data_IF_222383423184
#
_entry.id   IF_222383423184
#
_cell.length_a   1.000
_cell.length_b   1.000
_cell.length_c   1.000
_cell.angle_alpha   90.00
_cell.angle_beta   90.00
_cell.angle_gamma   90.00
#
_symmetry.space_group_name_H-M   'P 1'
#
loop_
_entity.id
_entity.type
_entity.pdbx_description
1 polymer ?
#
# COMPACT_ATOMS: atom_id res chain seq x y z
N UNK A 1 -3.83 -9.89 0.56
CA UNK A 1 -3.99 -9.55 2.04
C UNK A 1 -2.84 -8.92 2.64
N UNK A 2 -2.58 -7.44 2.98
CA UNK A 2 -1.33 -7.23 3.90
C UNK A 2 -1.52 -7.59 5.23
N UNK A 3 -0.62 -8.28 6.12
CA UNK A 3 -0.82 -7.77 7.12
C UNK A 3 -0.23 -6.62 7.74
N UNK A 4 -0.59 -6.24 8.97
CA UNK A 4 -0.32 -4.91 9.35
C UNK A 4 0.22 -5.06 10.50
N UNK A 5 0.19 -6.49 11.66
CA UNK A 5 0.75 -7.10 12.89
C UNK A 5 2.17 -7.19 12.46
N UNK A 6 2.90 -5.70 12.62
CA UNK A 6 4.45 -6.38 12.79
C UNK A 6 4.78 -6.74 13.97
N UNK A 7 4.10 -7.35 15.11
CA UNK A 7 4.62 -8.19 16.14
C UNK A 7 4.65 -9.72 15.88
N UNK A 8 3.70 -10.12 15.22
CA UNK A 8 3.50 -11.40 14.33
C UNK A 8 4.38 -11.37 13.86
N UNK A 9 5.88 -10.85 13.43
CA UNK A 9 7.05 -11.43 12.63
C UNK A 9 7.87 -11.19 14.08
N UNK A 10 7.66 -11.26 14.80
CA UNK A 10 8.50 -11.26 16.02
C UNK A 10 8.67 -12.86 16.27
N UNK A 11 9.89 -13.16 16.98
CA UNK A 11 10.22 -14.39 17.16
C UNK A 11 9.58 -14.26 18.83
N UNK A 12 8.96 -15.28 19.17
CA UNK A 12 8.69 -15.65 20.43
C UNK A 12 8.63 -17.07 21.17
N UNK A 13 9.83 -16.80 22.02
CA UNK A 13 9.20 -18.56 22.49
C UNK A 13 8.29 -19.08 22.96
N UNK A 14 7.84 -20.20 22.87
CA UNK A 14 6.30 -20.56 23.59
C UNK A 14 5.96 -21.11 24.56
N UNK A 15 7.06 -20.61 25.40
CA UNK A 15 6.50 -20.64 27.01
C UNK A 15 6.55 -18.93 27.24
N UNK A 16 6.85 -18.28 26.80
CA UNK A 16 6.75 -16.30 26.44
C UNK A 16 5.54 -16.45 26.23
N UNK A 17 4.70 -16.95 24.78
CA UNK A 17 3.37 -16.65 25.15
C UNK A 17 2.78 -17.46 25.18
N UNK A 18 3.01 -18.60 26.11
CA UNK A 18 1.88 -18.97 27.02
C UNK A 18 1.42 -18.10 28.20
N UNK A 19 2.81 -17.86 28.54
CA UNK A 19 2.90 -17.02 29.34
C UNK A 19 1.89 -15.54 29.55
N UNK A 20 1.80 -14.98 28.26
CA UNK A 20 1.26 -13.99 27.60
C UNK A 20 0.13 -14.04 27.73
N UNK A 21 -0.61 -15.41 27.14
CA UNK A 21 -1.87 -15.90 27.30
C UNK A 21 -2.58 -16.02 28.38
N UNK A 22 -1.68 -16.82 29.15
CA UNK A 22 -2.16 -16.72 30.68
C UNK A 22 -2.34 -14.97 31.32
N UNK A 23 -1.71 -14.27 31.29
CA UNK A 23 -2.03 -13.13 31.60
C UNK A 23 -2.90 -12.41 31.73
N UNK A 24 -3.23 -12.88 29.79
CA UNK A 24 -4.16 -12.01 29.44
C UNK A 24 -6.09 -12.40 29.10
N UNK A 25 -5.49 -13.71 29.93
CA UNK A 25 -6.83 -14.22 30.53
C UNK A 25 -7.51 -13.76 31.69
N UNK A 26 -6.58 -13.12 32.16
CA UNK A 26 -6.48 -12.57 33.68
C UNK A 26 -7.07 -10.82 33.49
N UNK A 27 -6.72 -10.56 32.59
CA UNK A 27 -6.55 -9.17 32.54
C UNK A 27 -7.66 -8.66 30.93
N UNK A 28 -8.24 -8.11 30.58
CA UNK A 28 -9.04 -7.90 29.90
C UNK A 28 -8.29 -7.37 28.63
N UNK A 29 -8.13 -8.15 27.72
CA UNK A 29 -7.71 -8.25 26.29
C UNK A 29 -8.01 -6.73 25.12
N UNK A 30 -8.87 -6.51 25.38
CA UNK A 30 -9.30 -5.07 24.48
C UNK A 30 -9.13 -3.87 25.39
N UNK A 31 -8.10 -4.07 26.55
CA UNK A 31 -7.55 -2.47 26.87
C UNK A 31 -6.23 -2.21 26.66
N UNK A 32 -5.64 -0.99 26.08
CA UNK A 32 -4.32 -1.22 25.20
C UNK A 32 -3.80 0.28 26.22
N UNK A 33 -2.90 0.26 26.61
CA UNK A 33 -2.24 1.48 27.49
C UNK A 33 -1.30 2.16 26.08
N UNK A 34 -2.20 3.22 26.35
CA UNK A 34 -1.40 4.22 25.27
C UNK A 34 -0.60 5.67 26.01
N UNK A 35 0.77 5.92 25.82
CA UNK A 35 1.48 7.00 26.36
C UNK A 35 0.77 8.57 25.47
N UNK A 36 0.53 9.66 26.42
CA UNK A 36 0.33 10.87 25.89
C UNK A 36 1.43 11.93 26.69
N UNK A 37 2.50 12.37 25.87
CA UNK A 37 3.37 13.12 26.18
C UNK A 37 2.96 14.73 25.83
N UNK A 38 3.19 15.30 26.84
CA UNK A 38 3.32 16.96 26.65
C UNK A 38 4.48 17.08 26.67
N UNK A 39 4.68 18.12 26.09
CA UNK A 39 6.30 18.48 25.38
C UNK A 39 6.66 20.05 25.69
N UNK A 40 7.63 20.20 26.41
CA UNK A 40 7.57 22.05 27.08
C UNK A 40 9.28 22.30 26.50
N UNK A 41 9.62 23.31 26.92
CA UNK A 41 10.91 23.80 26.60
C UNK A 41 11.22 23.77 27.58
N UNK A 42 10.38 24.05 28.88
CA UNK A 42 10.95 24.35 30.54
C UNK A 42 9.82 23.73 31.19
N UNK A 43 10.33 23.10 32.16
CA UNK A 43 9.22 22.66 33.23
C UNK A 43 7.95 23.29 33.24
N UNK A 44 7.82 24.85 33.14
CA UNK A 44 6.92 25.25 33.36
C UNK A 44 5.99 25.52 32.29
N UNK A 45 6.41 25.66 31.18
CA UNK A 45 5.58 25.03 29.60
C UNK A 45 4.93 23.73 29.58
N UNK A 46 5.84 22.63 29.93
CA UNK A 46 5.45 21.04 30.11
C UNK A 46 4.48 21.22 30.68
N UNK A 47 4.53 21.65 32.06
CA UNK A 47 3.51 21.29 33.03
C UNK A 47 1.79 22.38 32.65
N UNK A 48 2.38 23.25 31.98
CA UNK A 48 1.01 23.90 31.54
C UNK A 48 0.64 23.03 30.13
N UNK A 49 0.92 22.74 29.08
CA UNK A 49 0.22 21.48 28.64
C UNK A 49 -0.23 20.61 28.78
N UNK A 50 0.38 20.30 30.07
CA UNK A 50 0.10 18.82 30.82
C UNK A 50 -1.21 18.71 31.47
N UNK A 51 -1.62 19.97 31.84
CA UNK A 51 -2.55 19.99 32.68
C UNK A 51 -4.08 20.27 31.73
N UNK A 52 -3.62 20.96 30.62
CA UNK A 52 -4.75 21.03 29.81
C UNK A 52 -4.73 19.91 29.28
N UNK A 53 -4.18 18.85 28.79
CA UNK A 53 -3.85 17.18 28.17
C UNK A 53 -4.86 16.56 29.07
N UNK A 54 -4.69 16.83 31.10
CA UNK A 54 -5.37 15.89 31.65
C UNK A 54 -6.82 16.73 31.81
N UNK A 55 -6.88 18.21 31.67
CA UNK A 55 -8.36 18.10 31.26
C UNK A 55 -9.19 17.89 30.69
N UNK A 56 -8.41 17.89 29.47
CA UNK A 56 -9.25 17.11 28.37
C UNK A 56 -9.51 15.93 28.36
N UNK A 57 -8.48 14.83 28.81
CA UNK A 57 -8.71 13.31 29.15
C UNK A 57 -9.57 12.73 30.30
N UNK A 58 -9.80 14.00 31.51
CA UNK A 58 -10.80 14.09 31.99
C UNK A 58 -12.49 14.11 31.63
N UNK A 59 -12.44 14.89 30.54
CA UNK A 59 -13.69 15.15 30.07
C UNK A 59 -14.23 14.12 29.32
N UNK A 60 -12.34 13.24 28.71
CA UNK A 60 -13.03 12.49 27.66
C UNK A 60 -13.71 11.00 28.63
N UNK A 61 -12.68 11.22 29.72
CA UNK A 61 -13.34 9.35 30.88
C UNK A 61 -14.73 9.87 30.82
N UNK A 62 -15.22 11.14 31.11
CA UNK A 62 -16.66 11.30 31.60
C UNK A 62 -17.69 10.67 30.43
N UNK A 63 -17.48 11.54 29.54
CA UNK A 63 -18.04 11.27 28.21
C UNK A 63 -17.53 9.37 27.52
N UNK A 64 -17.11 8.60 28.73
CA UNK A 64 -16.86 7.36 28.25
C UNK A 64 -16.27 6.28 26.82
N UNK A 65 -15.22 7.73 26.33
CA UNK A 65 -14.41 7.79 25.37
C UNK A 65 -12.91 7.01 25.47
N UNK A 66 -12.75 7.27 27.12
CA UNK A 66 -11.36 6.81 27.65
C UNK A 66 -11.88 5.73 28.59
N UNK A 67 -11.51 4.72 29.17
CA UNK A 67 -11.28 3.91 30.19
C UNK A 67 -11.30 4.48 31.64
N UNK A 68 -9.69 4.40 31.82
CA UNK A 68 -9.17 5.78 32.74
C UNK A 68 -7.76 5.97 32.38
N UNK A 69 -7.32 7.34 32.93
CA UNK A 69 -5.78 7.52 32.94
C UNK A 69 -5.13 7.49 33.80
N UNK A 70 -3.70 7.64 34.34
CA UNK A 70 -2.49 7.65 35.33
C UNK A 70 -1.70 8.88 34.79
N UNK A 71 -2.24 9.89 35.81
CA UNK A 71 -0.84 10.81 35.08
C UNK A 71 -0.67 11.39 37.08
N UNK A 72 0.61 12.15 36.65
CA UNK A 72 0.87 13.06 37.86
C UNK A 72 0.56 14.70 38.14
N UNK A 73 -0.75 14.44 37.06
CA UNK A 73 -1.41 16.13 37.35
C UNK A 73 -1.84 16.75 38.59
N UNK A 74 -2.22 15.63 39.24
CA UNK A 74 -2.26 15.75 40.88
C UNK A 74 -0.99 16.71 41.60
N UNK A 75 0.19 16.31 40.99
CA UNK A 75 1.29 16.72 42.35
C UNK A 75 2.04 18.45 40.99
N UNK A 76 1.94 17.90 39.57
CA UNK A 76 2.00 18.53 38.78
C UNK A 76 1.21 19.93 38.54
N UNK A 77 1.07 20.83 39.68
CA UNK A 77 0.34 22.23 39.38
C UNK A 77 0.93 23.54 38.69
N UNK A 78 0.40 24.08 37.11
CA UNK A 78 1.05 24.66 36.85
C UNK A 78 1.34 26.10 37.71
N UNK A 79 2.55 27.24 37.90
CA UNK A 79 3.05 28.12 38.26
C UNK A 79 1.87 28.82 38.76
N UNK A 80 1.66 29.43 37.71
CA UNK A 80 0.28 30.46 37.38
C UNK A 80 -1.09 29.95 38.69
N UNK A 81 -1.52 28.53 38.77
CA UNK A 81 -2.32 28.36 39.52
C UNK A 81 -1.91 28.19 40.72
N UNK A 82 -0.38 27.76 41.08
CA UNK A 82 -0.03 27.67 42.16
C UNK A 82 -0.32 28.77 43.04
N UNK A 83 0.42 30.09 42.37
CA UNK A 83 0.90 31.49 42.71
C UNK A 83 -0.91 31.85 43.11
N UNK A 84 -2.11 31.86 42.25
CA UNK A 84 -3.43 32.11 42.31
C UNK A 84 -4.13 31.55 43.47
N UNK A 85 -3.57 30.48 44.06
CA UNK A 85 -3.96 29.66 45.38
C UNK A 85 -3.50 30.06 46.30
N UNK A 86 -2.01 31.04 46.65
CA UNK A 86 -1.63 30.97 47.60
C UNK A 86 -1.55 32.50 47.59
N UNK A 87 -2.16 33.32 46.75
CA UNK A 87 -3.05 34.45 47.06
C UNK A 87 -4.41 34.49 47.17
N UNK A 88 -5.28 33.83 46.91
CA UNK A 88 -6.38 33.23 47.91
C UNK A 88 -6.11 32.50 49.33
N UNK A 89 -4.95 31.83 49.60
CA UNK A 89 -4.62 32.16 51.16
C UNK A 89 -4.22 32.70 51.77
N UNK A 90 -3.67 33.14 51.18
CA UNK A 90 -3.40 34.65 51.92
C UNK A 90 -4.67 35.94 52.11
N UNK A 91 -5.24 35.85 51.39
CA UNK A 91 -6.27 37.12 51.52
C UNK A 91 -7.11 36.53 52.28
N UNK A 92 -7.57 35.09 52.23
CA UNK A 92 -8.41 34.74 53.33
C UNK A 92 -7.62 34.60 54.40
N UNK A 93 -6.66 34.19 55.11
CA UNK A 93 -6.09 34.10 56.47
C UNK A 93 -5.22 35.38 56.76
N UNK A 94 -5.94 36.27 56.70
CA UNK A 94 -5.96 38.03 57.32
C UNK A 94 -5.06 37.40 58.54
N UNK A 95 -4.14 38.43 59.47
CA UNK A 95 -3.57 38.58 61.00
C UNK A 95 -4.98 38.70 61.96
N UNK A 96 -5.92 39.48 60.93
CA UNK A 96 -6.92 38.95 62.14
C UNK A 96 -7.86 37.62 62.36
N UNK A 97 -8.09 36.85 61.31
CA UNK A 97 -8.47 36.18 61.31
C UNK A 97 -7.76 34.80 61.88
N UNK A 98 -6.36 34.83 61.80
CA UNK A 98 -5.68 33.91 62.25
C UNK A 98 -5.17 34.48 64.00
N UNK A 99 -5.21 35.42 64.47
CA UNK A 99 -5.68 36.05 65.65
C UNK A 99 -6.89 35.32 66.54
N UNK A 100 -8.08 35.70 65.89
CA UNK A 100 -9.33 34.99 66.53
C UNK A 100 -9.80 33.38 66.35
N UNK A 101 -8.61 32.66 65.11
CA UNK A 101 -8.74 31.27 65.19
C UNK A 101 -7.73 30.76 66.55
N UNK A 102 -6.86 31.35 66.66
CA UNK A 102 -6.04 31.41 67.78
C UNK A 102 -7.05 31.25 69.01
N UNK A 103 -7.43 32.49 69.62
CA UNK A 103 -7.91 32.29 70.39
C UNK A 103 -9.65 31.31 70.64
N UNK A 104 -10.14 31.41 69.54
CA UNK A 104 -10.97 30.62 69.76
C UNK A 104 -10.99 28.99 69.56
N UNK A 105 -9.67 28.62 69.16
CA UNK A 105 -9.09 27.04 69.49
C UNK A 105 -8.33 27.19 71.06
N UNK A 106 -7.67 28.25 71.55
CA UNK A 106 -6.98 28.14 73.01
C UNK A 106 -8.24 27.90 74.09
N UNK A 107 -9.78 29.05 73.92
CA UNK A 107 -10.67 28.60 74.53
C UNK A 107 -11.30 27.46 74.72
N UNK A 108 -11.37 27.06 73.74
CA UNK A 108 -12.29 25.39 73.33
C UNK A 108 -11.39 24.44 73.88
N UNK A 109 -9.75 24.46 73.44
CA UNK A 109 -9.06 23.65 74.11
C UNK A 109 -9.38 23.52 75.71
N UNK A 110 -9.26 24.51 76.05
CA UNK A 110 -9.30 24.44 77.63
C UNK A 110 -10.49 23.74 77.91
N UNK A 111 -11.37 23.94 77.31
CA UNK A 111 -13.27 23.51 77.69
C UNK A 111 -12.88 22.31 77.56
N UNK A 112 -11.92 21.41 76.81
CA UNK A 112 -11.72 20.09 76.60
C UNK A 112 -10.85 19.48 77.02
N UNK A 113 -10.10 19.97 77.98
CA UNK A 113 -9.07 19.97 79.11
C UNK A 113 -8.06 19.10 78.08
N UNK A 114 -7.56 19.81 76.41
CA UNK A 114 -6.30 19.65 75.93
C UNK A 114 -4.91 20.08 76.69
N UNK A 115 -3.89 19.57 76.46
CA UNK A 115 -2.77 20.05 77.20
C UNK A 115 -2.37 21.79 76.29
N UNK A 116 -2.00 22.85 77.04
CA UNK A 116 -2.06 23.79 76.23
C UNK A 116 -1.00 24.42 75.37
N UNK A 117 -0.26 23.40 74.98
CA UNK A 117 0.60 23.47 73.72
C UNK A 117 -0.04 22.33 72.81
N UNK A 118 -0.80 21.65 72.69
CA UNK A 118 -1.42 20.78 72.06
C UNK A 118 -1.63 21.46 70.45
N UNK A 119 -1.74 22.07 70.68
CA UNK A 119 -2.24 22.88 68.68
C UNK A 119 -1.20 23.87 68.32
N UNK A 120 0.03 24.05 69.02
CA UNK A 120 0.74 24.30 68.94
C UNK A 120 1.94 24.13 67.32
N UNK A 121 2.06 23.33 67.13
CA UNK A 121 2.53 22.74 65.63
C UNK A 121 1.57 23.15 64.78
N UNK A 122 0.28 23.10 64.82
CA UNK A 122 -0.91 23.40 63.85
C UNK A 122 -0.66 24.95 63.50
N UNK A 123 -0.73 25.99 64.90
CA UNK A 123 -0.26 27.48 64.88
C UNK A 123 1.27 27.57 63.82
N UNK A 124 1.84 27.41 64.56
CA UNK A 124 3.60 27.52 63.05
C UNK A 124 3.15 26.97 61.84
N UNK A 125 2.79 25.49 61.86
CA UNK A 125 2.42 25.69 60.27
C UNK A 125 1.58 26.33 59.49
N UNK A 126 0.37 27.13 60.43
CA UNK A 126 -0.45 28.31 59.91
C UNK A 126 0.05 29.97 59.34
N UNK A 127 1.09 29.70 60.26
CA UNK A 127 1.99 30.74 60.12
C UNK A 127 3.25 30.52 58.67
N UNK A 128 3.38 29.64 58.56
CA UNK A 128 4.69 29.10 57.78
C UNK A 128 4.41 30.24 56.48
N UNK A 129 5.12 30.72 55.59
CA UNK A 129 5.63 30.93 54.53
C UNK A 129 5.66 29.81 53.26
N UNK A 130 4.33 29.96 52.59
CA UNK A 130 4.09 28.75 51.82
C UNK A 130 4.59 29.25 50.23
N UNK A 131 5.28 28.68 49.58
CA UNK A 131 5.90 29.25 48.58
C UNK A 131 5.45 28.48 46.71
N UNK A 132 5.43 28.94 46.07
CA UNK A 132 4.86 27.77 44.77
C UNK A 132 6.50 25.93 45.15
N UNK A 133 5.75 25.42 44.36
CA UNK A 133 6.68 23.82 44.83
C UNK A 133 7.53 24.42 43.83
N UNK A 134 8.69 23.98 43.97
CA UNK A 134 10.46 23.40 42.90
C UNK A 134 10.53 22.44 42.49
N UNK A 135 9.40 22.37 41.28
CA UNK A 135 10.13 20.99 40.48
C UNK A 135 11.00 20.31 40.02
N UNK A 136 12.48 21.58 40.01
CA UNK A 136 13.81 21.02 40.38
C UNK A 136 14.60 19.93 41.20
N UNK A 137 13.95 20.02 42.16
CA UNK A 137 14.33 19.92 43.41
C UNK A 137 14.31 18.18 43.46
N UNK A 138 15.72 17.59 44.36
CA UNK A 138 15.61 16.34 44.03
C UNK A 138 14.57 15.42 44.39
N UNK A 139 14.16 15.50 45.75
CA UNK A 139 12.34 14.69 46.20
C UNK A 139 11.61 14.77 45.13
N UNK A 140 11.45 16.11 44.32
CA UNK A 140 10.48 16.20 43.47
C UNK A 140 10.88 15.31 42.21
N UNK A 141 11.70 15.49 41.94
CA UNK A 141 12.06 14.95 40.47
C UNK A 141 12.46 13.11 40.67
N UNK A 142 12.83 12.76 42.28
CA UNK A 142 12.83 11.07 42.48
C UNK A 142 11.22 10.88 42.30
N UNK A 143 10.24 11.51 42.92
CA UNK A 143 9.17 11.38 42.96
C UNK A 143 8.46 11.50 41.23
N UNK A 144 8.53 11.88 40.55
CA UNK A 144 8.42 12.26 39.18
C UNK A 144 8.83 11.55 38.37
N UNK A 145 10.15 10.93 38.32
CA UNK A 145 10.91 9.90 37.59
C UNK A 145 10.43 9.22 36.55
N UNK A 146 9.27 8.79 36.50
CA UNK A 146 8.49 7.81 35.77
C UNK A 146 7.31 8.42 34.89
N UNK A 147 7.33 9.90 35.36
CA UNK A 147 6.32 10.45 34.30
C UNK A 147 6.71 11.47 34.45
N UNK A 148 8.20 12.03 34.09
CA UNK A 148 9.17 12.90 33.63
C UNK A 148 10.35 12.95 33.53
N UNK A 149 10.53 12.70 31.73
CA UNK A 149 11.64 12.51 30.83
C UNK A 149 12.53 13.95 30.79
N UNK A 150 13.44 13.98 30.39
CA UNK A 150 14.56 15.41 29.64
C UNK A 150 15.39 14.91 28.73
N UNK A 151 15.04 15.29 27.43
CA UNK A 151 16.41 15.07 26.07
C UNK A 151 16.50 16.53 25.34
N UNK A 152 17.75 16.95 25.28
CA UNK A 152 18.09 17.74 24.46
C UNK A 152 17.22 18.61 24.11
N UNK A 153 17.34 19.64 25.67
CA UNK A 153 16.11 20.73 26.31
C UNK A 153 15.43 20.72 26.44
N UNK A 154 14.52 19.53 26.08
CA UNK A 154 13.02 19.39 25.98
C UNK A 154 12.76 18.64 27.38
N UNK A 155 11.35 19.41 27.50
CA UNK A 155 10.72 18.31 29.23
C UNK A 155 9.71 17.82 28.64
N UNK A 156 9.71 16.59 28.97
CA UNK A 156 8.56 15.47 28.95
C UNK A 156 7.39 15.03 29.87
N UNK A 157 6.52 15.35 29.86
CA UNK A 157 5.50 14.90 31.18
C UNK A 157 4.68 13.46 29.96
N UNK A 158 4.55 12.57 31.19
CA UNK A 158 4.01 11.29 30.69
C UNK A 158 2.69 11.05 30.96
N UNK A 159 1.39 10.69 30.66
CA UNK A 159 0.72 10.48 30.53
C UNK A 159 -0.23 9.04 30.25
N UNK A 160 -0.19 7.89 31.25
CA UNK A 160 -0.68 6.67 30.64
C UNK A 160 -2.40 6.86 30.57
N UNK A 161 -3.08 6.22 29.52
CA UNK A 161 -4.10 6.05 28.44
C UNK A 161 -4.67 5.15 28.63
N UNK A 162 -5.70 4.54 29.16
CA UNK A 162 -6.44 3.08 29.06
C UNK A 162 -7.79 3.20 28.28
N UNK A 163 -7.72 2.83 27.01
CA UNK A 163 -8.64 2.67 26.29
C UNK A 163 -8.77 1.86 24.99
N UNK A 164 -10.13 1.71 24.31
CA UNK A 164 -10.23 0.72 23.58
C UNK A 164 -9.65 0.58 22.34
N UNK A 165 -9.27 -0.27 21.58
CA UNK A 165 -8.67 -0.21 20.32
C UNK A 165 -9.73 1.23 19.44
N UNK A 166 -11.14 0.64 19.12
CA UNK A 166 -12.18 0.99 18.55
C UNK A 166 -12.17 2.63 18.85
N UNK A 167 -11.97 3.05 20.13
CA UNK A 167 -12.22 4.62 20.45
C UNK A 167 -10.95 5.71 20.15
N UNK A 168 -9.79 4.99 19.54
CA UNK A 168 -8.44 5.36 19.04
C UNK A 168 -8.64 6.65 18.10
N UNK A 169 -9.81 6.14 16.87
CA UNK A 169 -9.77 7.40 15.65
C UNK A 169 -10.94 8.13 16.01
N UNK A 170 -11.49 8.08 17.25
CA UNK A 170 -12.55 9.07 17.96
C UNK A 170 -11.44 10.07 18.28
N UNK A 171 -10.38 9.45 19.15
CA UNK A 171 -9.76 10.25 20.22
C UNK A 171 -8.77 11.38 20.05
N UNK A 172 -7.75 10.08 19.01
CA UNK A 172 -6.49 11.16 18.36
C UNK A 172 -6.48 12.14 17.47
N UNK A 173 -7.87 12.27 16.49
CA UNK A 173 -7.77 13.85 15.96
C UNK A 173 -8.08 14.98 17.21
N UNK A 174 -8.21 14.93 18.50
CA UNK A 174 -8.60 15.47 19.30
C UNK A 174 -7.23 16.54 19.53
N UNK A 175 -6.05 15.87 19.60
CA UNK A 175 -5.18 15.74 20.10
C UNK A 175 -3.92 16.52 18.86
N UNK A 176 -4.31 15.99 17.79
CA UNK A 176 -3.71 16.56 16.83
C UNK A 176 -3.43 17.94 16.38
N UNK A 177 -3.97 18.46 16.56
CA UNK A 177 -3.91 20.51 16.59
C UNK A 177 -2.67 20.70 17.72
N UNK A 178 -2.44 20.11 18.37
CA UNK A 178 -1.59 20.33 19.60
C UNK A 178 -0.26 20.21 19.11
N UNK A 179 0.31 20.79 18.69
CA UNK A 179 1.90 20.83 18.27
C UNK A 179 2.64 20.00 19.68
N UNK A 180 2.22 20.47 20.68
CA UNK A 180 3.44 19.82 22.17
C UNK A 180 2.70 19.00 22.90
N UNK A 181 1.90 18.05 21.90
CA UNK A 181 1.06 16.64 23.06
C UNK A 181 1.26 15.64 21.59
N UNK A 182 2.41 15.08 22.18
CA UNK A 182 2.41 13.88 21.21
C UNK A 182 1.83 12.41 21.70
N UNK A 183 1.36 11.66 20.97
CA UNK A 183 0.63 9.93 21.41
C UNK A 183 1.36 9.15 20.89
N UNK A 184 2.01 8.18 21.62
CA UNK A 184 2.66 7.22 21.80
C UNK A 184 2.29 6.03 21.68
N UNK A 185 1.61 5.53 20.91
CA UNK A 185 0.86 4.41 20.37
C UNK A 185 1.78 3.70 19.60
N UNK A 186 2.71 2.40 20.45
CA UNK A 186 3.17 1.57 19.15
C UNK A 186 2.66 0.92 18.32
N UNK A 187 1.49 0.24 18.41
CA UNK A 187 0.94 -0.54 17.43
C UNK A 187 -0.07 0.49 16.36
N UNK A 188 -0.50 1.30 16.58
CA UNK A 188 -1.14 2.67 16.14
C UNK A 188 0.25 2.88 14.70
N UNK A 189 1.55 3.62 15.51
CA UNK A 189 2.06 4.43 14.41
C UNK A 189 2.75 2.91 13.94
N UNK A 190 2.89 1.65 14.30
CA UNK A 190 3.37 0.26 13.07
C UNK A 190 2.22 0.20 11.99
N UNK A 191 0.92 0.37 12.48
CA UNK A 191 -0.09 -0.11 11.29
C UNK A 191 0.21 1.37 10.30
N UNK A 192 0.29 2.55 11.10
CA UNK A 192 0.21 3.36 10.00
C UNK A 192 1.39 3.42 9.21
N UNK A 193 2.58 2.80 9.55
CA UNK A 193 3.94 3.00 8.86
C UNK A 193 3.60 1.58 7.49
N UNK A 194 3.21 0.29 8.36
CA UNK A 194 2.64 -0.51 7.39
C UNK A 194 2.26 -0.09 6.15
N UNK A 195 1.18 0.91 6.46
CA UNK A 195 -0.06 1.46 5.96
C UNK A 195 0.80 2.18 4.61
N UNK A 196 1.51 3.30 4.44
CA UNK A 196 2.43 4.26 4.08
C UNK A 196 3.55 3.56 3.15
N UNK A 197 4.05 2.14 3.76
CA UNK A 197 5.49 1.28 2.76
C UNK A 197 4.23 0.45 1.93
N UNK A 198 2.97 0.32 2.33
CA UNK A 198 2.37 -0.51 1.30
C UNK A 198 1.83 0.57 -0.05
N UNK A 199 1.96 1.60 0.37
CA UNK A 199 1.66 2.67 -1.00
C UNK A 199 2.32 3.00 -1.25
N UNK A 200 3.61 3.40 -0.73
CA UNK A 200 5.24 3.16 -1.57
C UNK A 200 5.55 1.98 -2.31
N UNK A 201 5.38 0.99 -1.80
CA UNK A 201 5.40 -0.06 -2.66
C UNK A 201 4.35 -0.31 -4.07
N UNK A 202 3.18 0.09 -3.91
CA UNK A 202 2.73 0.05 -4.96
C UNK A 202 3.37 1.43 -6.18
N UNK A 203 3.35 2.52 -5.88
CA UNK A 203 4.54 3.65 -6.74
C UNK A 203 5.55 2.98 -7.27
N UNK A 204 6.35 2.41 -6.19
CA UNK A 204 7.95 1.80 -6.23
C UNK A 204 7.79 0.67 -8.25
N UNK A 205 6.74 -0.15 -7.79
CA UNK A 205 6.23 -1.08 -8.60
C UNK A 205 5.67 -0.70 -9.95
N UNK A 206 5.05 0.36 -9.96
CA UNK A 206 4.48 0.82 -11.44
C UNK A 206 5.71 1.50 -11.73
N UNK A 207 5.87 2.56 -10.95
CA UNK A 207 7.27 2.99 -11.42
C UNK A 207 8.80 1.98 -12.45
N UNK A 208 9.57 1.06 -11.32
CA UNK A 208 10.18 0.26 -11.66
C UNK A 208 10.02 -0.47 -13.19
N UNK A 209 8.49 -1.11 -13.30
CA UNK A 209 7.72 -1.71 -14.44
C UNK A 209 7.58 -0.62 -15.50
N UNK A 210 7.42 0.59 -15.36
CA UNK A 210 7.77 1.70 -16.59
C UNK A 210 9.30 2.08 -17.19
N UNK A 211 10.09 1.96 -16.13
CA UNK A 211 11.61 2.21 -16.59
C UNK A 211 12.13 0.78 -17.27
N UNK A 212 12.01 -0.30 -16.54
CA UNK A 212 11.93 -1.03 -17.56
C UNK A 212 11.41 -1.77 -18.65
N UNK A 213 10.18 -1.57 -19.06
CA UNK A 213 9.28 -1.80 -20.47
C UNK A 213 10.21 -0.29 -21.27
N UNK A 214 10.20 0.48 -20.79
CA UNK A 214 11.12 1.74 -21.72
C UNK A 214 12.38 1.29 -22.13
N UNK A 215 13.38 0.59 -21.07
CA UNK A 215 14.87 0.31 -20.78
C UNK A 215 14.56 -1.21 -22.12
N UNK A 216 13.52 -1.48 -22.24
CA UNK A 216 13.38 -2.70 -23.09
C UNK A 216 13.20 -2.23 -24.30
N UNK A 217 12.22 -1.30 -24.44
CA UNK A 217 11.57 -0.44 -25.95
C UNK A 217 12.91 -0.01 -26.59
N UNK A 218 13.72 0.40 -25.83
CA UNK A 218 14.94 0.88 -26.38
C UNK A 218 15.76 0.17 -26.79
N UNK A 219 15.86 -0.90 -26.08
CA UNK A 219 17.13 -2.19 -26.46
C UNK A 219 16.53 -2.86 -27.43
N UNK A 220 15.33 -3.01 -27.65
CA UNK A 220 14.58 -4.07 -28.76
C UNK A 220 14.46 -3.19 -29.87
N UNK A 221 14.33 -1.95 -29.98
CA UNK A 221 13.50 -0.88 -30.54
C UNK A 221 12.21 -1.50 -31.35
N UNK A 222 11.59 -2.69 -31.00
CA UNK A 222 10.29 -2.90 -31.41
C UNK A 222 9.56 -3.56 -30.50
N UNK A 223 8.28 -2.77 -30.19
CA UNK A 223 7.57 -2.84 -29.21
C UNK A 223 6.93 -4.39 -28.98
N UNK A 224 6.94 -5.14 -30.10
CA UNK A 224 6.66 -6.65 -29.87
C UNK A 224 7.46 -7.67 -28.79
N UNK A 225 8.85 -7.42 -28.96
CA UNK A 225 9.67 -8.03 -28.49
C UNK A 225 9.87 -7.46 -27.35
N UNK A 226 9.55 -5.89 -27.09
CA UNK A 226 9.43 -5.68 -25.71
C UNK A 226 8.49 -6.40 -24.77
N UNK A 227 7.47 -6.24 -25.74
CA UNK A 227 5.87 -6.80 -24.95
C UNK A 227 6.48 -8.84 -24.50
N UNK A 228 7.33 -9.40 -25.52
CA UNK A 228 7.37 -10.73 -25.43
C UNK A 228 8.63 -11.01 -24.38
N UNK A 229 9.47 -9.83 -23.93
CA UNK A 229 10.27 -9.99 -22.77
C UNK A 229 9.45 -9.07 -21.44
N UNK A 230 8.49 -8.67 -21.55
CA UNK A 230 7.97 -8.02 -20.17
C UNK A 230 6.50 -8.51 -19.75
N UNK A 231 6.08 -9.33 -20.90
CA UNK A 231 4.87 -10.38 -20.34
C UNK A 231 5.00 -11.67 -19.48
N UNK A 232 6.39 -12.22 -19.60
CA UNK A 232 7.07 -13.58 -18.83
C UNK A 232 6.90 -12.95 -17.29
N UNK A 233 7.60 -11.78 -16.83
CA UNK A 233 7.57 -11.02 -15.81
C UNK A 233 6.67 -10.52 -15.19
N UNK A 234 5.38 -10.07 -15.91
CA UNK A 234 4.05 -9.84 -15.18
C UNK A 234 3.34 -11.14 -14.71
N UNK A 235 3.00 -12.20 -16.13
CA UNK A 235 2.72 -13.46 -15.62
C UNK A 235 3.40 -14.02 -14.33
N UNK A 236 4.56 -13.88 -14.22
CA UNK A 236 5.30 -14.57 -13.27
C UNK A 236 4.93 -13.84 -11.69
N UNK A 237 4.46 -12.53 -11.54
CA UNK A 237 4.13 -11.82 -10.47
C UNK A 237 2.56 -12.12 -10.35
N UNK A 238 1.30 -12.35 -11.62
CA UNK A 238 0.48 -12.72 -10.79
C UNK A 238 0.35 -14.31 -10.68
N UNK A 239 1.07 -15.32 -10.60
CA UNK A 239 1.72 -16.81 -10.35
C UNK A 239 1.92 -16.22 -8.65
N UNK A 240 2.92 -15.95 -8.65
CA UNK A 240 3.48 -15.53 -7.63
C UNK A 240 2.20 -15.15 -6.30
N UNK A 241 1.72 -14.13 -6.51
CA UNK A 241 0.67 -13.52 -5.81
C UNK A 241 -0.67 -14.42 -5.57
N UNK A 242 -0.86 -15.33 -6.69
CA UNK A 242 -1.98 -16.15 -6.75
C UNK A 242 -1.51 -17.53 -5.78
N UNK A 243 -0.24 -17.62 -5.81
CA UNK A 243 -0.02 -19.03 -5.00
C UNK A 243 0.34 -18.41 -3.78
N UNK A 244 0.50 -16.95 -3.44
CA UNK A 244 0.62 -16.81 -1.69
C UNK A 244 -0.85 -16.72 -1.27
N UNK A 245 -1.90 -16.45 -2.29
CA UNK A 245 -3.37 -16.42 -1.77
C UNK A 245 -3.60 -17.74 -1.41
N UNK A 246 -2.61 -19.11 -2.35
CA UNK A 246 -3.63 -20.23 -2.07
C UNK A 246 -2.96 -20.67 -0.68
N UNK A 247 -1.84 -20.39 -0.39
CA UNK A 247 -1.21 -20.84 0.63
C UNK A 247 -1.24 -19.97 1.83
N UNK A 248 -2.05 -18.89 1.70
CA UNK A 248 -2.59 -18.15 2.84
C UNK A 248 -0.99 -17.38 3.81
N UNK A 249 -0.39 -17.37 2.46
CA UNK A 249 0.56 -16.31 3.11
C UNK A 249 0.35 -14.96 2.69
N UNK A 250 0.43 -13.90 3.78
CA UNK A 250 0.07 -12.52 3.45
C UNK A 250 1.10 -11.83 3.39
N UNK A 251 1.27 -10.87 2.82
CA UNK A 251 2.40 -9.80 2.36
C UNK A 251 2.85 -8.90 3.76
N UNK A 252 4.09 -9.08 3.65
CA UNK A 252 4.17 -8.08 5.08
C UNK A 252 5.24 -7.20 5.12
N UNK A 253 5.85 -6.01 5.86
CA UNK A 253 6.53 -4.84 5.33
C UNK A 253 7.99 -5.85 4.84
N UNK A 254 8.49 -7.16 5.42
CA UNK A 254 9.86 -7.82 4.90
C UNK A 254 9.60 -8.18 3.41
N UNK A 255 8.77 -9.14 3.36
CA UNK A 255 8.64 -9.91 2.34
C UNK A 255 8.08 -9.21 0.99
N UNK A 256 7.75 -7.76 0.64
CA UNK A 256 7.24 -6.91 0.29
C UNK A 256 8.62 -6.55 -0.61
N UNK A 257 9.31 -6.04 0.20
CA UNK A 257 10.98 -5.87 -0.35
C UNK A 257 11.53 -6.91 -1.24
N UNK A 258 11.11 -8.00 -0.93
CA UNK A 258 11.62 -8.98 -1.26
C UNK A 258 11.25 -9.23 -2.68
N UNK A 259 9.52 -9.03 -3.01
CA UNK A 259 9.00 -9.61 -4.22
C UNK A 259 9.48 -8.55 -5.14
N UNK A 260 9.45 -7.32 -4.89
CA UNK A 260 10.04 -6.32 -5.84
C UNK A 260 11.68 -7.11 -6.50
N UNK A 261 12.48 -7.44 -6.07
CA UNK A 261 13.55 -8.25 -5.59
C UNK A 261 13.23 -9.05 -6.57
N UNK A 262 12.97 -9.95 -6.39
CA UNK A 262 12.15 -11.11 -7.20
C UNK A 262 11.75 -10.64 -8.64
N UNK A 263 10.91 -9.78 -8.63
CA UNK A 263 10.46 -9.19 -10.11
C UNK A 263 11.82 -8.58 -11.45
N UNK A 264 12.45 -7.94 -10.26
CA UNK A 264 13.77 -7.27 -11.22
C UNK A 264 14.78 -8.84 -11.64
N UNK A 265 14.82 -9.84 -10.63
CA UNK A 265 15.58 -11.16 -11.68
C UNK A 265 14.49 -11.66 -12.53
N UNK A 266 13.34 -11.63 -12.41
CA UNK A 266 12.50 -12.07 -13.63
C UNK A 266 12.94 -11.50 -14.90
N UNK A 267 13.43 -10.26 -15.04
CA UNK A 267 13.37 -9.74 -16.39
C UNK A 267 14.48 -10.05 -16.66
N UNK A 268 16.23 -10.13 -15.83
CA UNK A 268 16.97 -10.12 -16.41
C UNK A 268 16.89 -11.87 -17.29
N UNK A 269 15.74 -12.51 -16.55
CA UNK A 269 16.06 -14.14 -17.04
C UNK A 269 15.34 -14.16 -18.79
N UNK A 270 14.29 -13.43 -18.14
CA UNK A 270 13.66 -12.57 -19.29
C UNK A 270 14.38 -12.39 -20.93
N UNK A 271 15.51 -11.66 -20.68
CA UNK A 271 16.01 -11.23 -21.65
C UNK A 271 17.11 -11.86 -21.99
N UNK A 272 17.71 -12.93 -21.06
CA UNK A 272 18.76 -14.08 -21.68
C UNK A 272 18.14 -15.14 -22.44
N UNK A 273 16.43 -15.37 -22.39
CA UNK A 273 15.70 -15.68 -23.16
C UNK A 273 15.58 -15.34 -24.07
N UNK A 274 15.05 -14.09 -24.34
CA UNK A 274 14.74 -13.37 -25.75
C UNK A 274 16.14 -13.17 -26.57
N UNK A 275 17.27 -12.76 -25.95
CA UNK A 275 18.46 -12.80 -26.87
C UNK A 275 18.94 -14.18 -27.30
N UNK A 276 18.74 -15.40 -26.14
CA UNK A 276 18.84 -16.96 -26.85
C UNK A 276 18.18 -17.39 -28.37
N UNK A 277 16.73 -16.73 -28.12
CA UNK A 277 15.66 -16.60 -29.26
C UNK A 277 16.05 -16.01 -30.24
N UNK A 278 16.29 -14.91 -30.14
CA UNK A 278 16.58 -13.78 -31.60
C UNK A 278 18.10 -14.25 -32.21
N UNK A 279 19.17 -14.72 -31.30
CA UNK A 279 20.38 -15.10 -31.88
C UNK A 279 20.00 -16.63 -33.00
N UNK A 280 18.80 -17.45 -32.24
CA UNK A 280 18.68 -18.68 -32.76
C UNK A 280 17.94 -18.19 -34.18
N UNK A 281 16.96 -17.56 -33.93
CA UNK A 281 16.16 -16.71 -35.24
C UNK A 281 17.01 -16.43 -36.50
N UNK A 282 18.27 -15.13 -35.56
CA UNK A 282 18.76 -14.24 -37.07
C UNK A 282 20.16 -15.27 -37.25
N UNK A 283 20.75 -15.99 -36.64
CA UNK A 283 22.30 -16.71 -37.14
C UNK A 283 22.16 -18.37 -37.01
N UNK A 284 21.01 -18.80 -36.78
CA UNK A 284 21.01 -20.22 -36.74
C UNK A 284 22.00 -20.78 -35.27
N UNK A 285 22.65 -20.01 -34.29
CA UNK A 285 23.56 -20.93 -33.38
C UNK A 285 22.21 -20.65 -32.32
N UNK A 286 22.52 -22.39 -31.32
CA UNK A 286 21.71 -22.64 -30.42
C UNK A 286 22.31 -22.16 -28.99
N UNK A 287 22.46 -20.99 -29.05
CA UNK A 287 23.06 -20.13 -27.29
C UNK A 287 22.01 -20.33 -26.45
N UNK A 288 20.88 -20.71 -26.98
CA UNK A 288 19.28 -20.92 -26.00
C UNK A 288 19.74 -21.97 -24.80
N UNK A 289 20.21 -23.48 -25.41
CA UNK A 289 20.48 -24.28 -24.13
C UNK A 289 21.59 -23.55 -23.34
N UNK A 290 22.34 -22.85 -23.56
CA UNK A 290 23.68 -22.19 -22.70
C UNK A 290 22.92 -21.18 -22.06
N UNK A 291 22.06 -20.32 -22.37
CA UNK A 291 21.38 -19.71 -21.71
C UNK A 291 20.39 -19.86 -20.45
N UNK A 292 19.68 -21.23 -21.15
CA UNK A 292 19.01 -21.66 -20.00
C UNK A 292 19.61 -22.51 -18.98
N UNK A 293 20.54 -23.35 -19.13
CA UNK A 293 21.67 -23.98 -18.52
C UNK A 293 22.14 -22.75 -17.23
N UNK A 294 22.60 -21.71 -17.92
CA UNK A 294 23.01 -20.94 -17.14
C UNK A 294 21.92 -19.77 -16.25
N UNK A 295 20.84 -19.88 -16.51
CA UNK A 295 19.38 -19.51 -15.41
C UNK A 295 19.22 -20.51 -14.65
N UNK A 296 19.31 -21.41 -14.96
CA UNK A 296 19.22 -22.45 -14.11
C UNK A 296 19.86 -22.71 -13.00
N UNK A 297 21.00 -22.43 -13.24
CA UNK A 297 22.22 -22.70 -12.39
C UNK A 297 21.84 -21.06 -11.12
N UNK A 298 21.70 -20.24 -11.70
CA UNK A 298 22.01 -19.43 -11.23
C UNK A 298 20.23 -19.05 -9.96
N UNK A 299 19.32 -19.71 -10.86
CA UNK A 299 18.15 -19.50 -9.79
C UNK A 299 18.75 -20.69 -9.13
N UNK A 300 19.25 -21.91 -9.21
CA UNK A 300 19.20 -23.21 -8.24
C UNK A 300 20.15 -22.54 -7.15
N UNK A 301 21.03 -22.21 -7.57
CA UNK A 301 21.91 -21.25 -6.20
C UNK A 301 21.36 -19.93 -5.38
N UNK A 302 20.54 -19.41 -5.83
CA UNK A 302 19.65 -17.99 -5.33
C UNK A 302 18.86 -19.68 -4.26
N UNK A 303 18.00 -19.89 -4.64
CA UNK A 303 16.66 -20.74 -3.88
C UNK A 303 17.81 -21.67 -2.80
N UNK A 304 19.07 -22.33 -3.17
CA UNK A 304 19.73 -23.18 -2.13
C UNK A 304 19.95 -21.92 -1.05
N UNK A 305 20.37 -20.61 -1.65
CA UNK A 305 21.17 -19.33 -0.59
C UNK A 305 19.55 -18.91 0.42
N UNK A 306 19.15 -18.74 -0.37
CA UNK A 306 17.45 -18.50 0.28
C UNK A 306 17.19 -19.04 1.06
N UNK A 307 16.78 -20.26 0.59
CA UNK A 307 15.86 -21.59 1.10
C UNK A 307 16.70 -22.01 2.26
N UNK A 308 17.74 -21.65 2.78
CA UNK A 308 18.33 -22.02 4.43
C UNK A 308 17.94 -21.55 5.19
N UNK A 309 17.07 -19.87 4.83
CA UNK A 309 16.55 -19.55 5.98
C UNK A 309 15.06 -19.65 6.04
N UNK A 310 14.94 -21.27 5.65
CA UNK A 310 13.40 -21.49 6.30
C UNK A 310 13.45 -22.36 7.46
N UNK A 311 15.12 -22.73 7.39
CA UNK A 311 15.20 -23.56 8.67
C UNK A 311 15.31 -21.92 9.84
N UNK A 312 15.56 -21.23 9.33
CA UNK A 312 15.58 -20.12 11.03
C UNK A 312 13.93 -19.64 11.99
N UNK A 313 14.42 -19.65 12.65
CA UNK A 313 13.43 -19.48 14.28
C UNK A 313 12.46 -18.58 13.81
N UNK A 314 13.43 -17.29 13.44
CA UNK A 314 12.53 -16.46 13.09
C UNK A 314 11.28 -16.05 11.87
N UNK A 315 9.85 -15.73 12.54
CA UNK A 315 9.06 -16.09 11.28
C UNK A 315 9.34 -14.71 10.02
N UNK A 316 9.69 -14.16 10.21
CA UNK A 316 10.06 -13.02 8.88
C UNK A 316 11.43 -13.82 8.28
N UNK A 317 12.28 -14.28 8.54
CA UNK A 317 13.17 -15.21 7.47
C UNK A 317 12.46 -16.38 6.85
N UNK A 318 11.67 -17.17 7.31
CA UNK A 318 10.83 -18.35 6.61
C UNK A 318 10.00 -17.27 5.49
N UNK A 319 9.18 -16.81 6.33
CA UNK A 319 8.68 -15.82 4.90
C UNK A 319 9.16 -15.60 4.03
N UNK A 320 10.25 -14.75 4.18
CA UNK A 320 11.46 -14.51 2.75
C UNK A 320 11.58 -15.38 2.02
N UNK A 321 12.02 -16.64 2.90
CA UNK A 321 12.48 -17.84 2.13
C UNK A 321 11.44 -18.59 1.27
N UNK A 322 10.10 -18.64 1.62
CA UNK A 322 8.97 -19.20 0.91
C UNK A 322 8.57 -18.50 0.02
N UNK A 323 8.95 -16.83 0.00
CA UNK A 323 8.42 -16.36 -1.38
C UNK A 323 9.40 -16.48 -2.32
N UNK A 324 11.09 -16.48 -1.52
CA UNK A 324 11.92 -16.89 -2.82
C UNK A 324 11.99 -17.94 -3.53
N UNK A 325 11.90 -19.04 -2.82
CA UNK A 325 11.43 -20.30 -3.43
C UNK A 325 10.60 -20.24 -4.72
N UNK A 326 8.86 -19.87 -3.85
CA UNK A 326 8.10 -19.92 -4.90
C UNK A 326 8.03 -18.84 -6.17
N UNK A 327 8.89 -17.57 -5.99
CA UNK A 327 8.78 -16.63 -6.83
C UNK A 327 9.95 -17.08 -7.69
N UNK A 328 10.85 -17.43 -7.36
CA UNK A 328 11.98 -18.12 -8.44
C UNK A 328 11.92 -19.37 -9.58
N UNK A 329 10.80 -19.96 -8.45
CA UNK A 329 10.14 -21.27 -9.45
C UNK A 329 9.46 -20.53 -10.38
N UNK A 330 8.63 -19.48 -9.82
CA UNK A 330 7.44 -19.34 -10.88
C UNK A 330 8.32 -18.45 -11.94
N UNK A 331 9.16 -17.81 -11.97
CA UNK A 331 9.82 -16.91 -12.70
C UNK A 331 10.64 -17.86 -13.83
N UNK A 332 11.10 -18.74 -13.32
CA UNK A 332 12.21 -19.52 -14.37
C UNK A 332 10.81 -20.12 -14.97
N UNK A 333 9.97 -20.82 -14.45
CA UNK A 333 8.98 -21.94 -15.14
C UNK A 333 8.28 -20.77 -16.29
N UNK A 334 7.48 -19.58 -16.10
CA UNK A 334 7.26 -18.89 -16.80
C UNK A 334 8.53 -18.12 -18.43
N UNK A 335 9.71 -17.82 -17.85
CA UNK A 335 10.34 -17.47 -18.92
C UNK A 335 10.54 -18.58 -19.95
N UNK A 336 10.98 -20.03 -19.18
CA UNK A 336 10.51 -21.09 -20.11
C UNK A 336 9.95 -21.48 -20.85
N UNK A 337 9.13 -21.14 -20.92
CA UNK A 337 7.62 -21.78 -21.26
C UNK A 337 6.69 -20.82 -22.24
N UNK A 338 6.87 -19.67 -21.28
CA UNK A 338 5.90 -18.18 -22.10
C UNK A 338 6.40 -17.89 -23.06
N UNK A 339 7.79 -17.68 -22.65
CA UNK A 339 8.97 -16.75 -23.55
C UNK A 339 9.05 -17.36 -25.15
N UNK A 340 9.30 -18.83 -25.36
CA UNK A 340 9.42 -19.41 -26.70
C UNK A 340 7.94 -19.63 -27.23
N UNK A 341 6.73 -19.80 -26.44
CA UNK A 341 5.49 -20.35 -27.31
C UNK A 341 5.62 -18.84 -28.05
N UNK A 342 5.17 -17.37 -27.40
CA UNK A 342 4.95 -16.22 -27.47
C UNK A 342 6.31 -16.15 -28.83
N UNK A 343 7.51 -16.57 -28.84
CA UNK A 343 8.51 -15.93 -29.96
C UNK A 343 8.24 -16.90 -31.34
N UNK A 344 7.35 -18.01 -30.81
CA UNK A 344 7.21 -19.09 -32.17
C UNK A 344 5.92 -18.55 -32.62
N UNK A 345 4.76 -18.38 -31.54
CA UNK A 345 4.05 -17.28 -32.35
C UNK A 345 3.58 -16.22 -33.03
N UNK A 346 4.42 -15.94 -32.64
CA UNK A 346 4.99 -14.03 -33.16
C UNK A 346 5.84 -13.74 -34.70
N UNK A 347 6.72 -14.67 -34.32
CA UNK A 347 7.75 -14.31 -35.50
C UNK A 347 8.26 -16.11 -35.99
N UNK A 348 8.34 -17.20 -35.60
CA UNK A 348 9.06 -18.00 -35.74
C UNK A 348 7.68 -19.14 -36.90
N UNK A 349 6.80 -19.03 -36.52
CA UNK A 349 5.80 -19.68 -37.20
C UNK A 349 5.24 -18.82 -38.38
N UNK A 350 4.63 -17.67 -38.68
CA UNK A 350 4.75 -16.90 -39.60
C UNK A 350 5.94 -16.85 -40.39
N UNK A 351 7.00 -16.85 -40.36
CA UNK A 351 8.09 -16.82 -41.13
C UNK A 351 8.41 -18.34 -41.33
N UNK A 352 8.63 -19.42 -40.48
CA UNK A 352 7.95 -20.62 -41.56
C UNK A 352 7.10 -20.83 -42.42
N UNK A 353 6.49 -20.02 -43.01
CA UNK A 353 5.37 -19.92 -43.73
C UNK A 353 5.60 -18.73 -44.84
N UNK A 354 6.61 -18.71 -44.81
CA UNK A 354 7.36 -17.21 -45.78
C UNK A 354 6.16 -16.19 -45.64
N UNK A 355 5.68 -15.95 -44.44
CA UNK A 355 5.23 -14.63 -44.07
C UNK A 355 5.80 -13.60 -43.18
N UNK A 356 5.71 -12.91 -43.15
CA UNK A 356 6.26 -11.68 -42.58
C UNK A 356 5.93 -11.70 -40.87
N UNK A 357 7.04 -11.65 -39.66
CA UNK A 357 6.39 -12.11 -38.83
C UNK A 357 5.44 -10.94 -38.36
N UNK A 358 4.51 -11.33 -37.27
CA UNK A 358 3.04 -10.39 -37.22
C UNK A 358 3.94 -9.13 -36.45
N UNK A 359 3.65 -8.15 -36.33
CA UNK A 359 3.71 -6.53 -36.37
C UNK A 359 2.09 -6.51 -35.35
N UNK A 360 2.19 -5.16 -34.30
CA UNK A 360 1.64 -4.96 -33.38
C UNK A 360 0.37 -3.95 -34.18
N UNK A 361 0.94 -2.94 -35.36
CA UNK A 361 1.00 -2.27 -35.89
C UNK A 361 0.10 -3.49 -37.36
N UNK A 362 0.31 -4.48 -37.56
CA UNK A 362 -0.38 -5.00 -38.51
C UNK A 362 -1.39 -5.37 -38.03
N UNK A 363 -1.20 -6.13 -36.47
CA UNK A 363 -2.70 -6.57 -35.83
C UNK A 363 -3.67 -5.79 -35.72
N UNK A 364 -3.07 -4.36 -35.45
CA UNK A 364 -4.06 -3.23 -35.31
C UNK A 364 -4.93 -2.71 -36.49
N UNK A 365 -3.72 -2.88 -37.40
CA UNK A 365 -4.81 -2.23 -38.75
C UNK A 365 -5.68 -3.55 -39.37
N UNK A 366 -5.25 -4.80 -39.12
CA UNK A 366 -6.48 -6.32 -39.70
C UNK A 366 -7.38 -5.85 -38.89
N UNK A 367 -7.04 -5.85 -37.43
CA UNK A 367 -8.44 -5.93 -36.44
C UNK A 367 -9.45 -4.88 -36.51
N UNK A 368 -8.72 -3.92 -36.39
CA UNK A 368 -9.70 -2.09 -37.37
C UNK A 368 -10.13 -2.23 -38.55
N UNK A 369 -9.90 -2.92 -39.58
CA UNK A 369 -10.84 -3.12 -40.49
C UNK A 369 -11.45 -4.54 -40.72
N UNK A 370 -11.09 -5.44 -39.37
CA UNK A 370 -12.40 -6.29 -39.74
C UNK A 370 -13.36 -5.48 -38.52
N UNK A 371 -12.71 -5.08 -37.85
CA UNK A 371 -14.19 -4.24 -37.02
C UNK A 371 -14.79 -2.81 -37.73
N UNK A 372 -14.12 -2.62 -38.59
CA UNK A 372 -15.25 -1.36 -39.37
C UNK A 372 -16.26 -2.15 -40.53
N UNK A 373 -15.59 -3.34 -41.16
CA UNK A 373 -16.29 -4.19 -41.70
C UNK A 373 -17.67 -5.00 -40.70
N UNK A 374 -17.46 -5.24 -40.00
CA UNK A 374 -18.42 -5.88 -38.95
C UNK A 374 -19.50 -4.01 -38.85
N UNK A 375 -18.80 -3.17 -38.25
CA UNK A 375 -19.57 -2.20 -38.33
C UNK A 375 -20.30 -2.11 -39.67
N UNK A 376 -19.76 -2.25 -40.61
CA UNK A 376 -20.12 -1.70 -42.24
C UNK A 376 -21.08 -2.55 -42.52
N UNK A 377 -21.51 -4.20 -41.85
CA UNK A 377 -22.34 -5.01 -41.89
C UNK A 377 -23.76 -4.62 -40.76
N UNK A 378 -23.27 -4.40 -40.07
CA UNK A 378 -24.61 -3.99 -38.98
C UNK A 378 -25.51 -2.71 -39.27
N UNK A 379 -24.69 -1.88 -39.77
CA UNK A 379 -25.39 -0.16 -40.36
C UNK A 379 -25.95 -1.26 -41.86
N UNK A 380 -25.83 -1.66 -42.62
CA UNK A 380 -26.28 -2.25 -44.01
C UNK A 380 -27.44 -3.19 -43.36
N UNK A 381 -27.73 -3.88 -42.16
CA UNK A 381 -28.57 -4.62 -41.91
C UNK A 381 -29.84 -3.82 -40.96
N UNK A 382 -29.22 -3.01 -40.88
CA UNK A 382 -29.88 -1.19 -39.66
C UNK A 382 -31.12 -0.92 -40.88
N UNK A 383 -30.12 -0.74 -42.12
CA UNK A 383 -30.73 0.15 -43.15
C UNK A 383 -31.36 -0.32 -44.10
N UNK A 384 -31.32 -1.94 -44.17
CA UNK A 384 -32.21 -3.14 -44.77
C UNK A 384 -33.48 -3.24 -44.03
N UNK A 385 -33.64 -3.51 -42.46
CA UNK A 385 -34.72 -3.47 -41.61
C UNK A 385 -35.50 -1.94 -41.50
N UNK A 386 -35.01 -0.78 -41.88
CA UNK A 386 -35.61 0.46 -41.82
C UNK A 386 -36.33 0.97 -43.77
N UNK A 387 -35.55 0.02 -44.70
CA UNK A 387 -36.01 0.14 -46.04
C UNK A 387 -37.62 -1.26 -45.87
N UNK A 388 -37.38 -1.92 -45.16
CA UNK A 388 -38.51 -2.72 -45.57
C UNK A 388 -39.66 -2.45 -44.87
N UNK A 389 -39.37 -1.38 -43.92
CA UNK A 389 -41.06 -0.52 -43.71
C UNK A 389 -41.30 0.61 -44.35
N UNK A 390 -40.69 0.64 -45.00
CA UNK A 390 -40.68 2.20 -46.22
C UNK A 390 -41.86 1.53 -47.01
N UNK A 391 -43.10 2.16 -47.50
CA UNK A 391 -43.78 1.66 -48.68
C UNK A 391 -43.20 1.90 -50.05
N UNK A 392 -42.03 1.90 -50.21
CA UNK A 392 -40.92 1.91 -51.51
C UNK A 392 -41.14 0.49 -52.31
N UNK A 393 -41.00 1.33 -53.95
CA UNK A 393 -41.27 -0.24 -55.12
C UNK A 393 -39.76 -0.92 -54.64
N UNK A 394 -40.08 -2.21 -54.78
CA UNK A 394 -39.36 -3.17 -54.95
C UNK A 394 -37.47 -3.21 -55.49
N UNK A 395 -37.94 -2.38 -56.58
CA UNK A 395 -36.53 -2.17 -57.72
C UNK A 395 -36.38 -1.19 -57.43
N UNK A 396 -36.49 0.20 -56.62
CA UNK A 396 -35.42 0.95 -56.19
C UNK A 396 -34.79 0.65 -54.58
N UNK A 397 -35.57 0.18 -53.91
CA UNK A 397 -34.97 -0.49 -53.07
C UNK A 397 -33.73 -1.49 -53.46
N UNK A 398 -33.28 -2.30 -54.07
CA UNK A 398 -32.68 -3.53 -54.44
C UNK A 398 -31.56 -2.36 -55.23
N UNK A 399 -32.25 -0.91 -55.96
CA UNK A 399 -30.78 -0.32 -56.93
C UNK A 399 -30.01 -0.17 -55.93
N UNK A 400 -30.42 1.14 -54.92
CA UNK A 400 -30.21 1.34 -53.65
C UNK A 400 -29.02 0.51 -52.88
N UNK A 401 -29.43 -0.77 -52.67
CA UNK A 401 -29.18 -1.54 -51.85
C UNK A 401 -27.82 -2.07 -52.35
N UNK A 402 -27.63 -2.63 -53.61
CA UNK A 402 -26.67 -2.17 -54.39
C UNK A 402 -25.55 -1.62 -54.40
N UNK A 403 -26.12 -0.28 -54.49
CA UNK A 403 -25.29 0.63 -54.66
C UNK A 403 -24.29 1.03 -53.09
N UNK A 404 -25.13 0.73 -52.09
CA UNK A 404 -24.56 0.92 -50.67
C UNK A 404 -23.95 0.07 -50.39
N UNK A 405 -23.96 -1.87 -50.97
CA UNK A 405 -22.94 -2.42 -50.70
C UNK A 405 -21.62 -2.17 -51.33
N UNK A 406 -21.91 -1.93 -52.42
CA UNK A 406 -21.00 -1.62 -54.00
C UNK A 406 -19.94 -0.17 -52.83
N UNK A 407 -20.70 1.00 -52.71
CA UNK A 407 -19.66 1.89 -51.64
C UNK A 407 -19.08 1.21 -50.70
N UNK A 408 -19.51 0.73 -49.56
CA UNK A 408 -18.93 -0.13 -48.86
C UNK A 408 -17.68 -0.79 -48.36
N UNK A 409 -18.46 -2.16 -49.64
CA UNK A 409 -16.90 -2.80 -50.01
C UNK A 409 -15.87 -1.79 -51.18
N UNK A 410 -15.85 -1.16 -51.85
CA UNK A 410 -14.84 -0.71 -51.82
C UNK A 410 -14.36 0.40 -51.17
N UNK A 411 -14.80 1.20 -50.19
CA UNK A 411 -14.53 2.41 -49.37
C UNK A 411 -13.36 1.19 -48.46
N UNK A 412 -13.88 -0.26 -47.54
CA UNK A 412 -13.22 -0.95 -47.32
C UNK A 412 -11.80 -1.90 -48.09
N UNK A 413 -12.53 -1.36 -49.43
CA UNK A 413 -10.39 -2.27 -50.06
C UNK A 413 -10.09 -0.48 -50.17
N UNK A 414 -10.43 0.42 -50.45
CA UNK A 414 -9.61 1.52 -50.52
C UNK A 414 -8.57 2.23 -48.80
N UNK A 415 -9.43 1.52 -47.90
CA UNK A 415 -8.76 1.91 -46.56
C UNK A 415 -7.80 0.93 -46.60
N UNK A 416 -7.99 -0.45 -47.18
CA UNK A 416 -6.92 -1.76 -46.65
C UNK A 416 -5.59 -1.37 -47.81
N UNK A 417 -4.82 -0.24 -46.89
CA UNK A 417 -3.77 0.32 -47.40
C UNK A 417 -2.61 -0.96 -48.00
N UNK A 418 -2.42 -1.93 -47.02
CA UNK A 418 -1.94 -3.34 -47.53
C UNK A 418 -2.26 -4.37 -48.68
N UNK A 419 -3.85 -4.07 -48.68
CA UNK A 419 -3.95 -4.92 -50.45
C UNK A 419 -3.40 -4.12 -51.49
N UNK A 420 -2.35 -5.01 -52.21
CA UNK A 420 -2.33 -4.26 -53.39
C UNK A 420 -3.19 -5.14 -54.37
N UNK A 421 -3.26 -3.65 -55.42
CA UNK A 421 -4.32 -3.87 -56.31
C UNK A 421 -3.49 -3.55 -57.62
N UNK A 422 -3.89 -4.94 -58.27
CA UNK A 422 -3.06 -5.15 -59.92
C UNK A 422 -4.55 -4.87 -61.09
N UNK A 423 -4.84 -4.42 -61.48
CA UNK A 423 -5.73 -4.64 -62.92
C UNK A 423 -4.80 -4.71 -63.95
N UNK A 424 -4.80 -6.13 -64.69
CA UNK A 424 -4.60 -6.44 -65.73
C UNK A 424 -5.89 -6.50 -66.78
N UNK A 425 -5.28 -6.19 -68.20
CA UNK A 425 -6.24 -5.89 -68.75
C UNK A 425 -7.74 -4.86 -68.87
N UNK A 426 -7.12 -3.80 -68.82
CA UNK A 426 -8.37 -2.27 -69.04
C UNK A 426 -9.19 -2.38 -70.14
N UNK A 427 -9.56 -3.27 -70.80
CA UNK A 427 -10.35 -3.33 -71.63
C UNK A 427 -12.01 -1.63 -71.43
N UNK A 428 -11.74 -0.82 -71.43
CA UNK A 428 -12.73 0.11 -71.33
C UNK A 428 -14.03 -0.10 -71.56
N UNK A 429 -14.20 -1.44 -72.31
CA UNK A 429 -15.40 -1.61 -72.68
C UNK A 429 -16.96 -1.57 -71.68
N UNK A 430 -17.64 -0.79 -71.46
CA UNK A 430 -18.96 -1.27 -70.53
C UNK A 430 -19.33 -2.30 -71.43
N UNK A 431 -19.82 -3.60 -70.87
CA UNK A 431 -21.35 -4.28 -71.50
C UNK A 431 -22.18 -3.67 -71.89
N UNK A 432 -22.35 -3.57 -73.27
CA UNK A 432 -23.72 -3.01 -73.55
C UNK A 432 -24.72 -3.98 -73.92
N UNK A 433 -24.40 -5.12 -74.07
CA UNK A 433 -25.32 -6.51 -73.87
C UNK A 433 -25.37 -7.22 -72.71
N UNK A 434 -26.29 -8.06 -72.44
CA UNK A 434 -26.15 -9.06 -70.89
C UNK A 434 -25.11 -10.36 -71.46
N UNK A 435 -24.60 -10.14 -70.18
CA UNK A 435 -23.18 -10.85 -70.25
C UNK A 435 -23.02 -11.90 -69.03
N UNK A 436 -22.69 -13.24 -69.19
CA UNK A 436 -22.02 -14.02 -67.96
C UNK A 436 -21.17 -13.55 -67.74
N UNK A 437 -20.83 -13.12 -66.22
CA UNK A 437 -19.40 -12.77 -65.70
C UNK A 437 -19.27 -14.01 -64.77
N UNK A 438 -18.23 -14.27 -65.18
CA UNK A 438 -17.60 -15.90 -64.28
C UNK A 438 -16.53 -14.96 -63.16
N UNK A 439 -16.54 -15.06 -61.91
CA UNK A 439 -15.69 -14.72 -60.76
C UNK A 439 -15.06 -15.61 -60.10
N UNK A 440 -13.67 -15.93 -60.55
CA UNK A 440 -12.84 -17.15 -59.72
C UNK A 440 -12.49 -16.37 -58.22
N UNK A 441 -13.56 -16.98 -57.09
CA UNK A 441 -13.14 -16.75 -55.71
C UNK A 441 -12.05 -17.71 -55.56
N UNK A 442 -10.74 -17.05 -55.25
CA UNK A 442 -10.09 -17.68 -54.62
C UNK A 442 -9.65 -17.05 -53.10
N UNK A 443 -10.85 -17.74 -52.16
CA UNK A 443 -11.03 -17.46 -50.61
C UNK A 443 -9.90 -18.55 -49.75
N UNK A 444 -9.81 -19.38 -50.66
CA UNK A 444 -9.27 -20.57 -50.66
C UNK A 444 -7.48 -20.77 -50.26
N UNK A 445 -6.74 -19.75 -49.95
CA UNK A 445 -5.54 -20.31 -50.36
C UNK A 445 -5.36 -21.56 -49.12
N UNK A 446 -5.06 -22.88 -49.85
CA UNK A 446 -4.81 -23.35 -49.96
C UNK A 446 -3.65 -23.13 -50.92
N UNK A 447 -2.35 -22.89 -50.08
CA UNK A 447 -1.00 -23.08 -50.23
C UNK A 447 -0.72 -23.10 -51.91
N UNK A 448 -0.54 -22.17 -52.87
CA UNK A 448 0.03 -22.81 -54.00
C UNK A 448 1.57 -22.75 -53.33
N UNK A 449 2.31 -23.33 -53.37
CA UNK A 449 3.63 -23.42 -53.25
C UNK A 449 4.82 -22.43 -53.87
#
# INVERSE_FOLDING_TARGET
RFNEDMMSLNYEPAHLKQSENKLAELFDKKEKTVLFVSTGKDMGDATGQYAETNRLLAQLKEEGKIKDYASAGQFLIPEEVQEARLKQWYNYWTPEKKARLRETIRTEAARYHFREHAFEPFFQWLDRPFQPLDYQNEITTRLLNEWQTSADSLTMLITQVRMNETDKEAVYPLFQPKEKVVIFDRGYFASQWVSAVNQDFYLILYISSFLIFFALWISYGRIELTLMSFLPMLVSWIIIVGLMGMLGIEFNIINIILSTFIFGIGDDFSIFIMDGLQNKYRTGRQLLNSHKTAIFFSAFTTVIGMGTLVFARHPALQSISLISILGMIAVVLVAYTLQPILFRFFITAPASKGLPPYTLTGLARTGGLFLLFFIGCLFLRLLIAVMTLLPIRKAYKKQVLCQLIHVTCKSLIHIATFVHRERINRTGETFKKPAILIANHQSDRKSVV
#
